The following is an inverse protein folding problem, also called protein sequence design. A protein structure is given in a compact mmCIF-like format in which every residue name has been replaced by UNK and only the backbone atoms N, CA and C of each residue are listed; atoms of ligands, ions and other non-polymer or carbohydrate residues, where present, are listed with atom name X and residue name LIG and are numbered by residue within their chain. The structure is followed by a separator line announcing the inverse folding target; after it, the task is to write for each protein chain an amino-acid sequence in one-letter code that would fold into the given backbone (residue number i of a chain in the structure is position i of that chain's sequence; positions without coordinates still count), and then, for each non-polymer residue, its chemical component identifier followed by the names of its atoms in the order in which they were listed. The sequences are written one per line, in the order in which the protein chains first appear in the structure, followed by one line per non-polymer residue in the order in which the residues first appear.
data_IF_710500843747
#
_entry.id   IF_710500843747
#
_cell.length_a   1.000
_cell.length_b   1.000
_cell.length_c   1.000
_cell.angle_alpha   90.00
_cell.angle_beta   90.00
_cell.angle_gamma   90.00
#
_symmetry.space_group_name_H-M   'P 1'
#
loop_
_entity.id
_entity.type
_entity.pdbx_description
1 polymer ?
#
# COMPACT_ATOMS: atom_id res chain seq x y z
N UNK A 1 47.89 -84.82 -77.82
CA UNK A 1 46.65 -84.38 -77.93
C UNK A 1 46.20 -84.90 -75.98
N UNK A 2 46.58 -83.70 -75.22
CA UNK A 2 46.17 -83.95 -73.62
C UNK A 2 46.55 -81.97 -73.21
N UNK A 3 45.37 -80.91 -74.38
CA UNK A 3 45.44 -80.19 -73.95
C UNK A 3 43.97 -79.06 -73.44
N UNK A 4 42.90 -80.34 -74.56
CA UNK A 4 41.81 -79.40 -74.10
C UNK A 4 41.14 -79.69 -72.72
N UNK A 5 41.44 -80.32 -71.65
CA UNK A 5 40.90 -80.49 -70.39
C UNK A 5 41.28 -79.80 -69.26
N UNK A 6 42.49 -78.93 -69.56
CA UNK A 6 43.18 -77.55 -68.43
C UNK A 6 42.61 -76.46 -69.10
N UNK A 7 41.95 -76.28 -70.48
CA UNK A 7 41.44 -74.81 -70.84
C UNK A 7 40.23 -75.01 -70.22
N UNK A 8 39.31 -75.88 -70.11
CA UNK A 8 37.84 -76.18 -69.47
C UNK A 8 37.65 -76.05 -67.93
N UNK A 9 39.14 -76.38 -67.82
CA UNK A 9 39.23 -76.02 -65.93
C UNK A 9 39.58 -74.84 -65.72
N UNK A 10 40.28 -74.09 -66.41
CA UNK A 10 40.65 -72.51 -66.20
C UNK A 10 39.42 -72.07 -66.73
N UNK A 11 38.48 -71.71 -67.75
CA UNK A 11 37.44 -71.53 -67.79
C UNK A 11 36.24 -71.87 -66.61
N UNK A 12 35.98 -72.56 -65.82
CA UNK A 12 35.06 -72.56 -64.87
C UNK A 12 35.71 -72.19 -63.22
N UNK A 13 37.54 -72.21 -63.21
CA UNK A 13 37.52 -71.16 -62.25
C UNK A 13 37.41 -69.66 -62.73
N UNK A 14 37.36 -68.97 -63.66
CA UNK A 14 37.35 -67.62 -64.21
C UNK A 14 35.81 -67.45 -63.46
N UNK A 15 35.12 -68.43 -63.39
CA UNK A 15 33.64 -68.03 -63.51
C UNK A 15 32.94 -67.75 -62.09
N UNK A 16 33.83 -68.36 -61.07
CA UNK A 16 33.50 -68.14 -59.63
C UNK A 16 34.59 -67.08 -59.13
N UNK A 17 34.82 -66.32 -59.96
CA UNK A 17 35.58 -64.66 -59.60
C UNK A 17 34.71 -63.61 -59.94
N UNK A 18 33.35 -63.88 -60.20
CA UNK A 18 32.16 -63.13 -60.45
C UNK A 18 31.59 -62.98 -59.05
N UNK A 19 32.50 -62.34 -57.95
CA UNK A 19 31.93 -61.67 -56.60
C UNK A 19 30.86 -61.00 -56.56
N UNK A 20 29.93 -60.99 -56.25
CA UNK A 20 28.59 -60.74 -55.65
C UNK A 20 29.13 -58.88 -55.00
N UNK A 21 29.24 -57.82 -56.37
CA UNK A 21 28.87 -56.77 -55.63
C UNK A 21 28.19 -56.28 -55.29
N UNK A 22 27.92 -56.55 -53.85
CA UNK A 22 26.62 -56.01 -52.60
C UNK A 22 26.75 -54.62 -52.94
N UNK A 23 25.39 -54.27 -53.79
CA UNK A 23 25.31 -52.71 -53.40
C UNK A 23 25.09 -52.53 -52.21
N UNK A 24 25.68 -51.90 -51.39
CA UNK A 24 25.43 -51.08 -50.18
C UNK A 24 24.19 -50.49 -50.31
N UNK A 25 22.67 -51.37 -49.89
CA UNK A 25 21.97 -50.41 -49.85
C UNK A 25 21.91 -49.34 -48.38
N UNK A 26 22.22 -48.18 -48.83
CA UNK A 26 22.18 -47.27 -47.65
C UNK A 26 21.12 -47.82 -46.96
N UNK A 27 20.88 -48.25 -45.83
CA UNK A 27 19.84 -48.13 -44.95
C UNK A 27 19.13 -47.08 -44.86
N UNK A 28 18.14 -46.89 -45.60
CA UNK A 28 17.00 -45.95 -45.37
C UNK A 28 16.47 -46.01 -43.48
N UNK A 29 17.08 -45.09 -42.77
CA UNK A 29 17.01 -45.16 -41.52
C UNK A 29 15.09 -44.76 -41.72
N UNK A 30 14.48 -45.77 -41.18
CA UNK A 30 13.02 -45.17 -40.96
C UNK A 30 12.72 -43.62 -40.10
N UNK A 31 11.66 -43.37 -41.72
CA UNK A 31 11.20 -42.15 -41.15
C UNK A 31 10.41 -42.66 -39.73
N UNK A 32 10.64 -41.72 -38.83
CA UNK A 32 10.22 -41.32 -37.55
C UNK A 32 9.38 -40.11 -37.56
N UNK A 33 7.81 -40.68 -37.72
CA UNK A 33 6.73 -39.87 -37.40
C UNK A 33 7.35 -39.53 -35.89
N UNK A 34 7.28 -37.84 -35.68
CA UNK A 34 7.58 -37.13 -34.07
C UNK A 34 6.29 -36.21 -34.26
N UNK A 35 5.68 -35.97 -32.73
CA UNK A 35 5.08 -35.08 -32.76
C UNK A 35 5.89 -33.79 -32.13
N UNK A 36 5.56 -32.78 -32.66
CA UNK A 36 6.54 -30.97 -32.82
C UNK A 36 5.25 -30.28 -31.66
N UNK A 37 6.43 -29.76 -31.04
CA UNK A 37 5.17 -28.59 -29.97
C UNK A 37 5.99 -26.79 -29.72
N UNK A 38 5.79 -25.91 -30.48
CA UNK A 38 6.89 -24.84 -29.89
C UNK A 38 7.23 -24.78 -28.83
N UNK A 39 8.32 -23.86 -28.06
CA UNK A 39 8.33 -23.85 -27.58
C UNK A 39 8.30 -22.31 -26.54
N UNK A 40 7.52 -22.27 -26.11
CA UNK A 40 6.59 -20.49 -25.71
C UNK A 40 7.46 -19.63 -24.79
N UNK A 41 7.80 -18.79 -25.02
CA UNK A 41 8.85 -17.67 -24.49
C UNK A 41 7.87 -17.21 -23.07
N UNK A 42 8.03 -17.54 -21.62
CA UNK A 42 6.83 -16.95 -21.13
C UNK A 42 7.31 -15.68 -20.51
N UNK A 43 7.13 -14.33 -20.61
CA UNK A 43 7.34 -13.17 -19.83
C UNK A 43 6.38 -13.19 -18.54
N UNK A 44 6.96 -13.93 -17.66
CA UNK A 44 6.23 -14.01 -16.59
C UNK A 44 7.02 -13.01 -15.81
N UNK A 45 5.78 -11.67 -16.08
CA UNK A 45 5.58 -10.61 -15.29
C UNK A 45 4.62 -10.56 -14.18
N UNK A 46 5.04 -12.14 -13.50
CA UNK A 46 3.76 -11.80 -12.47
C UNK A 46 3.55 -10.48 -11.59
N UNK A 47 2.87 -9.79 -11.00
CA UNK A 47 3.25 -8.39 -10.21
C UNK A 47 2.75 -9.35 -8.90
N UNK A 48 3.61 -8.78 -7.87
CA UNK A 48 3.53 -9.01 -6.29
C UNK A 48 2.36 -8.69 -5.90
N UNK A 49 1.27 -9.63 -5.46
CA UNK A 49 -0.23 -9.29 -4.68
C UNK A 49 -0.20 -9.29 -3.53
N UNK A 50 -0.57 -8.46 -3.20
CA UNK A 50 -0.34 -7.98 -1.37
C UNK A 50 -1.79 -7.57 -0.92
N UNK A 51 -2.71 -8.50 0.18
CA UNK A 51 -3.68 -8.36 0.66
C UNK A 51 -3.57 -6.77 1.91
N UNK A 52 -4.22 -6.06 1.18
CA UNK A 52 -4.90 -4.73 2.52
C UNK A 52 -5.65 -4.62 2.70
N UNK A 53 -5.92 -4.03 3.92
CA UNK A 53 -7.23 -3.11 4.37
C UNK A 53 -6.94 -1.72 4.14
N UNK A 54 -8.17 -1.00 3.87
CA UNK A 54 -8.23 0.42 3.68
C UNK A 54 -8.65 1.04 4.77
N UNK A 55 -8.03 1.82 5.14
CA UNK A 55 -8.14 2.92 6.35
C UNK A 55 -8.08 4.46 6.66
N UNK A 56 -9.21 5.16 6.85
CA UNK A 56 -9.32 6.50 7.29
C UNK A 56 -7.71 7.14 6.94
N UNK A 57 -7.42 8.42 5.83
CA UNK A 57 -6.18 8.65 5.68
C UNK A 57 -5.89 9.77 7.19
N UNK A 58 -7.29 10.12 8.21
CA UNK A 58 -7.43 10.88 9.40
C UNK A 58 -8.05 10.19 9.96
N UNK A 59 -7.61 9.80 11.54
CA UNK A 59 -8.73 9.41 12.32
C UNK A 59 -8.00 10.49 13.54
N UNK A 60 -9.35 11.40 14.51
CA UNK A 60 -9.07 11.76 15.55
C UNK A 60 -10.17 11.38 16.22
N UNK A 61 -9.55 11.22 17.46
CA UNK A 61 -10.82 11.39 18.57
C UNK A 61 -11.44 12.76 19.37
N UNK A 62 -12.15 12.96 18.89
CA UNK A 62 -12.76 14.33 19.45
C UNK A 62 -13.10 14.61 21.01
N UNK A 63 -12.90 15.62 21.61
CA UNK A 63 -13.10 15.53 23.16
C UNK A 63 -13.16 16.39 23.20
N UNK A 64 -14.16 17.30 24.56
CA UNK A 64 -13.96 18.61 25.32
C UNK A 64 -12.87 18.70 25.64
N UNK A 65 -12.60 20.17 25.87
CA UNK A 65 -11.14 20.64 26.63
C UNK A 65 -11.65 21.18 28.20
N UNK A 66 -13.20 21.02 27.96
CA UNK A 66 -14.30 21.78 29.44
C UNK A 66 -15.35 20.25 30.14
N UNK A 67 -15.40 20.41 31.12
CA UNK A 67 -15.95 18.95 31.55
C UNK A 67 -17.78 19.73 31.20
N UNK A 68 -19.05 19.22 31.62
CA UNK A 68 -20.21 19.17 31.96
C UNK A 68 -21.22 18.23 31.54
N UNK A 69 -22.34 18.69 31.55
CA UNK A 69 -23.50 18.35 30.64
C UNK A 69 -24.10 18.70 29.80
N UNK A 70 -24.34 17.38 28.46
CA UNK A 70 -24.31 17.84 27.48
C UNK A 70 -25.62 18.61 26.73
N UNK A 71 -25.51 19.64 26.29
CA UNK A 71 -26.93 20.56 25.85
C UNK A 71 -27.19 20.14 24.32
N UNK A 72 -26.75 20.00 23.73
CA UNK A 72 -26.97 19.25 22.24
C UNK A 72 -26.12 18.33 21.64
N UNK A 73 -26.16 17.48 21.39
CA UNK A 73 -25.79 16.24 21.07
C UNK A 73 -26.74 15.16 19.78
N UNK A 74 -27.07 15.49 18.68
CA UNK A 74 -28.05 15.02 17.80
C UNK A 74 -26.45 14.12 16.63
N UNK A 75 -25.89 13.41 17.10
CA UNK A 75 -24.78 13.19 16.21
C UNK A 75 -24.42 11.44 15.91
N UNK A 76 -24.46 10.99 14.93
CA UNK A 76 -24.66 9.79 14.86
C UNK A 76 -23.08 9.45 13.77
N UNK A 77 -23.35 7.69 14.07
CA UNK A 77 -22.23 7.79 13.26
C UNK A 77 -22.24 7.45 11.47
N UNK A 78 -21.44 7.93 10.24
CA UNK A 78 -21.63 8.58 9.13
C UNK A 78 -22.25 9.97 8.92
N UNK A 79 -22.80 10.83 10.15
CA UNK A 79 -22.97 12.30 9.81
C UNK A 79 -21.50 12.86 9.33
N UNK A 80 -21.64 13.60 8.11
CA UNK A 80 -20.65 14.49 7.76
C UNK A 80 -21.08 16.11 8.18
N UNK A 81 -19.53 16.88 7.87
CA UNK A 81 -19.42 18.10 9.23
C UNK A 81 -18.29 18.35 8.19
N UNK A 82 -18.56 19.64 8.26
CA UNK A 82 -17.26 20.57 7.11
C UNK A 82 -16.77 21.39 8.28
N UNK A 83 -15.15 21.31 8.61
CA UNK A 83 -13.96 22.21 9.15
C UNK A 83 -15.07 23.26 9.73
N UNK A 84 -14.58 23.57 11.39
CA UNK A 84 -15.65 24.51 11.90
C UNK A 84 -16.78 24.43 12.55
N UNK A 85 -17.48 23.38 11.95
CA UNK A 85 -18.78 23.26 11.70
C UNK A 85 -19.00 22.51 12.90
N UNK A 86 -19.80 22.97 13.94
CA UNK A 86 -20.14 22.52 15.42
C UNK A 86 -20.60 21.17 15.41
N UNK A 87 -20.24 20.53 15.87
CA UNK A 87 -20.55 18.84 16.27
C UNK A 87 -21.89 18.42 17.45
N UNK A 88 -21.15 19.07 18.75
CA UNK A 88 -21.90 19.17 19.94
C UNK A 88 -21.79 20.23 20.94
N UNK A 89 -22.50 20.60 21.97
CA UNK A 89 -22.40 21.65 22.74
C UNK A 89 -22.32 20.96 24.45
N UNK A 90 -21.57 21.40 25.35
CA UNK A 90 -21.73 21.55 26.79
C UNK A 90 -22.69 22.58 27.28
N UNK A 91 -23.41 22.64 28.10
CA UNK A 91 -24.40 23.79 28.79
C UNK A 91 -23.47 24.81 28.97
N UNK A 92 -23.41 25.52 28.20
CA UNK A 92 -22.50 27.06 28.31
C UNK A 92 -22.63 28.29 29.38
N UNK A 93 -24.01 28.23 30.59
CA UNK A 93 -24.77 29.03 31.08
C UNK A 93 -23.22 29.50 32.09
N UNK A 94 -22.87 28.57 33.05
CA UNK A 94 -21.89 29.29 34.03
C UNK A 94 -20.62 29.65 33.15
N UNK A 95 -20.22 29.75 32.05
CA UNK A 95 -19.00 29.64 31.33
C UNK A 95 -19.15 31.17 30.79
N UNK A 96 -20.31 31.47 30.51
CA UNK A 96 -20.86 32.61 29.95
C UNK A 96 -20.76 33.40 31.28
N UNK A 97 -21.56 33.25 32.10
CA UNK A 97 -21.08 34.09 33.60
C UNK A 97 -20.25 34.36 34.04
N UNK A 98 -19.20 32.91 34.07
CA UNK A 98 -17.82 33.76 34.47
C UNK A 98 -17.29 34.36 33.62
N UNK A 99 -17.15 34.39 32.34
CA UNK A 99 -16.84 35.33 31.19
C UNK A 99 -17.11 37.18 31.35
N UNK A 100 -18.06 37.00 31.65
CA UNK A 100 -18.45 38.66 31.94
C UNK A 100 -18.10 39.00 33.07
N UNK A 101 -17.74 38.54 34.24
CA UNK A 101 -17.46 38.38 35.69
C UNK A 101 -16.15 38.73 35.58
N UNK A 102 -15.01 38.29 34.62
CA UNK A 102 -14.01 38.35 34.31
C UNK A 102 -13.37 39.50 33.65
N UNK A 103 -14.56 40.09 32.52
CA UNK A 103 -14.92 41.21 31.09
C UNK A 103 -14.56 42.33 32.22
N UNK A 104 -15.92 42.64 33.14
CA UNK A 104 -15.62 43.58 33.94
C UNK A 104 -14.65 43.77 35.00
N UNK A 105 -14.14 42.85 35.38
CA UNK A 105 -12.68 43.41 36.21
C UNK A 105 -11.66 43.86 35.02
N UNK A 106 -11.37 43.42 34.22
CA UNK A 106 -10.75 43.19 32.80
C UNK A 106 -10.75 44.79 32.53
N UNK A 107 -11.89 45.31 32.25
CA UNK A 107 -12.43 46.51 32.15
C UNK A 107 -12.10 47.80 32.79
N UNK A 108 -12.06 47.54 34.02
CA UNK A 108 -11.83 47.90 35.18
C UNK A 108 -10.41 48.20 35.41
N UNK A 109 -9.76 47.31 35.14
CA UNK A 109 -8.09 47.20 35.33
C UNK A 109 -7.67 47.89 34.08
N UNK A 110 -8.20 47.97 33.36
CA UNK A 110 -7.85 48.46 31.53
C UNK A 110 -7.43 50.14 31.79
N UNK A 111 -8.72 50.38 32.48
CA UNK A 111 -9.30 52.01 32.82
C UNK A 111 -8.24 52.67 33.69
N UNK A 112 -8.03 52.00 34.52
CA UNK A 112 -6.75 51.89 35.68
C UNK A 112 -5.80 52.32 35.32
N UNK A 113 -5.52 51.28 34.59
CA UNK A 113 -4.09 51.09 33.61
C UNK A 113 -3.52 51.90 32.91
N UNK A 114 -4.68 53.05 31.72
CA UNK A 114 -4.30 53.77 30.73
C UNK A 114 -4.48 55.03 32.11
N UNK A 115 -5.33 55.34 32.47
CA UNK A 115 -5.30 56.10 33.90
C UNK A 115 -3.89 57.04 34.36
N UNK A 116 -3.05 55.52 34.86
CA UNK A 116 -1.81 55.88 35.54
C UNK A 116 -0.86 55.51 34.47
N UNK A 117 -0.80 55.67 33.93
CA UNK A 117 0.41 55.46 32.15
C UNK A 117 0.00 56.73 31.82
N UNK A 118 -0.65 57.46 31.66
CA UNK A 118 -0.70 59.06 30.96
C UNK A 118 -0.25 59.86 32.36
N UNK A 119 -0.85 59.64 33.86
CA UNK A 119 0.39 60.09 35.01
C UNK A 119 1.58 59.93 34.71
N UNK A 120 2.20 58.89 34.68
CA UNK A 120 3.20 58.56 35.08
C UNK A 120 3.87 59.11 33.73
N UNK A 121 3.93 59.05 32.19
CA UNK A 121 4.29 59.94 31.48
C UNK A 121 4.46 61.38 31.44
N UNK A 122 3.74 62.46 32.63
CA UNK A 122 3.66 63.29 32.80
C UNK A 122 4.42 63.39 34.02
N UNK A 123 5.22 62.39 34.87
CA UNK A 123 6.29 61.94 35.90
C UNK A 123 5.58 62.39 37.20
N UNK A 124 3.93 62.17 37.22
CA UNK A 124 3.33 62.39 38.44
C UNK A 124 3.03 61.46 39.59
N UNK A 125 3.40 60.06 39.11
CA UNK A 125 3.69 58.69 39.96
C UNK A 125 4.91 58.45 39.84
N UNK A 126 4.91 57.47 41.12
CA UNK A 126 6.05 56.39 40.64
C UNK A 126 6.41 55.39 39.74
N UNK A 127 7.48 54.85 39.56
CA UNK A 127 7.76 53.74 38.59
C UNK A 127 6.74 52.43 39.34
N UNK A 128 6.80 52.37 40.71
CA UNK A 128 6.44 51.23 40.96
C UNK A 128 4.77 51.14 40.80
N UNK A 129 3.71 52.16 41.43
CA UNK A 129 2.32 52.29 41.05
C UNK A 129 2.34 51.76 40.00
N UNK A 130 2.61 52.59 39.01
CA UNK A 130 3.20 52.30 37.28
C UNK A 130 3.17 50.39 37.23
N UNK A 131 4.17 49.87 37.66
CA UNK A 131 4.35 48.43 37.58
C UNK A 131 3.24 47.67 38.29
N UNK A 132 2.96 47.90 39.49
CA UNK A 132 1.75 47.34 40.14
C UNK A 132 0.19 46.94 39.35
N UNK A 133 0.08 48.49 38.90
CA UNK A 133 -1.29 48.81 37.84
C UNK A 133 -0.85 47.70 36.61
N UNK A 134 0.55 48.19 36.14
CA UNK A 134 0.42 46.97 34.71
C UNK A 134 0.43 45.27 35.28
N UNK A 135 0.85 44.88 36.43
CA UNK A 135 0.60 43.65 36.59
C UNK A 135 -1.05 43.32 36.93
N UNK A 136 -1.90 44.06 37.86
CA UNK A 136 -3.33 44.17 38.00
C UNK A 136 -3.85 44.13 36.52
N UNK A 137 -3.72 45.06 35.72
CA UNK A 137 -3.99 44.87 34.58
C UNK A 137 -3.80 43.36 33.59
N UNK A 138 -2.27 43.38 33.19
CA UNK A 138 -2.37 42.28 32.93
C UNK A 138 -2.33 40.67 33.54
N UNK A 139 -2.41 40.50 35.07
CA UNK A 139 -3.90 39.59 35.33
C UNK A 139 -5.09 39.57 35.04
N UNK A 140 -6.07 40.69 35.22
CA UNK A 140 -7.01 40.57 34.68
C UNK A 140 -7.71 40.34 33.07
N UNK A 141 -6.76 40.85 32.39
CA UNK A 141 -6.50 40.40 31.42
C UNK A 141 -6.41 38.85 30.62
N UNK A 142 -5.59 38.28 31.77
CA UNK A 142 -5.20 36.96 31.46
C UNK A 142 -6.27 35.98 31.60
N UNK A 143 -7.00 36.53 32.93
CA UNK A 143 -7.60 35.76 33.69
C UNK A 143 -9.37 35.62 32.38
N UNK A 144 -9.63 37.03 31.95
CA UNK A 144 -10.63 37.27 30.95
C UNK A 144 -10.51 36.15 29.48
N UNK A 145 -9.18 36.20 28.91
CA UNK A 145 -8.55 35.12 28.02
C UNK A 145 -9.13 33.85 28.31
N UNK A 146 -8.74 33.62 29.51
CA UNK A 146 -8.73 32.30 29.78
C UNK A 146 -10.56 31.95 30.10
N UNK A 147 -11.03 32.93 30.76
CA UNK A 147 -12.91 32.28 30.97
C UNK A 147 -13.23 32.58 29.01
N UNK A 148 -13.36 33.11 28.37
CA UNK A 148 -13.66 33.53 26.91
C UNK A 148 -12.94 32.20 26.37
N UNK A 149 -11.82 31.64 26.43
CA UNK A 149 -11.27 30.06 25.93
C UNK A 149 -11.96 28.78 26.30
N UNK A 150 -12.27 28.83 27.48
CA UNK A 150 -13.39 27.87 28.26
C UNK A 150 -14.96 28.01 28.17
N UNK A 151 -15.49 29.04 27.31
CA UNK A 151 -16.65 29.67 26.78
C UNK A 151 -16.31 28.52 25.46
N UNK A 152 -15.44 28.92 24.56
CA UNK A 152 -15.06 28.50 23.42
C UNK A 152 -15.13 26.46 23.38
N UNK A 153 -14.69 26.74 24.16
CA UNK A 153 -14.02 25.51 24.30
C UNK A 153 -15.39 23.93 24.95
N UNK A 154 -16.57 24.71 25.41
CA UNK A 154 -17.93 24.21 25.23
C UNK A 154 -18.66 23.57 24.17
N UNK A 155 -17.70 24.32 23.07
CA UNK A 155 -18.40 23.51 21.68
C UNK A 155 -17.47 22.83 20.97
N UNK A 156 -17.94 21.36 20.48
CA UNK A 156 -17.30 20.72 19.93
C UNK A 156 -17.10 20.64 18.55
N UNK A 157 -16.11 21.24 17.78
CA UNK A 157 -15.85 21.45 16.29
C UNK A 157 -15.24 20.79 15.59
N UNK A 158 -15.67 20.42 14.36
CA UNK A 158 -14.88 19.54 13.45
C UNK A 158 -13.52 20.43 12.88
N UNK A 159 -11.99 19.38 13.00
CA UNK A 159 -10.62 20.00 13.21
C UNK A 159 -10.56 19.87 11.11
N UNK A 160 -11.69 19.03 10.65
CA UNK A 160 -11.82 19.04 9.23
C UNK A 160 -12.55 18.61 8.27
N UNK A 161 -12.70 18.54 6.91
CA UNK A 161 -13.79 17.77 6.81
C UNK A 161 -13.76 16.50 6.82
N UNK A 162 -14.87 16.03 7.23
CA UNK A 162 -15.11 14.79 7.48
C UNK A 162 -16.40 13.97 8.21
N UNK A 163 -16.35 12.96 8.42
CA UNK A 163 -17.61 11.93 8.86
C UNK A 163 -17.38 11.37 10.66
N UNK A 164 -18.17 11.33 11.33
CA UNK A 164 -18.00 10.80 12.43
C UNK A 164 -18.15 8.85 12.23
N UNK A 165 -16.94 8.62 12.77
CA UNK A 165 -16.89 7.16 12.51
C UNK A 165 -17.85 6.34 13.34
N UNK A 166 -17.24 6.58 14.82
CA UNK A 166 -18.16 5.95 16.16
C UNK A 166 -18.69 6.91 17.05
N UNK A 167 -19.45 6.84 17.58
CA UNK A 167 -19.85 7.45 19.27
C UNK A 167 -19.70 7.13 20.40
N UNK A 168 -19.14 7.77 20.93
CA UNK A 168 -18.58 7.00 22.53
C UNK A 168 -19.16 7.30 24.04
N UNK A 169 -20.65 8.23 23.71
CA UNK A 169 -21.15 8.97 24.58
C UNK A 169 -22.39 8.40 24.01
N UNK A 170 -23.41 8.70 25.24
CA UNK A 170 -24.83 9.16 25.11
C UNK A 170 -25.46 10.27 25.08
N UNK A 171 -26.98 10.76 25.16
CA UNK A 171 -27.25 11.73 25.07
C UNK A 171 -27.94 12.17 26.11
N UNK A 172 -27.53 13.69 26.83
CA UNK A 172 -27.53 13.86 28.02
C UNK A 172 -26.62 13.30 29.33
N UNK A 173 -26.16 12.77 28.66
CA UNK A 173 -24.54 11.98 29.65
C UNK A 173 -23.25 13.41 29.73
N UNK A 174 -23.21 13.34 31.50
CA UNK A 174 -22.11 14.51 31.62
C UNK A 174 -20.69 13.96 31.25
N UNK A 175 -19.94 15.13 30.76
CA UNK A 175 -18.67 14.66 30.56
C UNK A 175 -17.40 15.39 31.04
N UNK A 176 -16.41 14.80 30.93
CA UNK A 176 -15.11 15.37 31.76
C UNK A 176 -14.51 15.45 30.55
N UNK A 177 -13.40 16.67 30.87
CA UNK A 177 -12.23 17.07 30.25
C UNK A 177 -11.77 16.14 29.59
N UNK A 178 -10.84 16.23 27.92
CA UNK A 178 -10.44 14.94 27.55
C UNK A 178 -10.84 13.82 27.67
N UNK A 179 -12.35 13.43 27.64
CA UNK A 179 -13.14 12.36 27.37
C UNK A 179 -13.68 12.21 25.65
N UNK A 180 -12.81 11.14 25.13
CA UNK A 180 -13.63 11.10 23.91
C UNK A 180 -15.03 10.78 23.83
N UNK A 181 -15.59 11.78 22.67
CA UNK A 181 -17.00 11.94 22.46
C UNK A 181 -17.53 10.97 21.08
N UNK A 182 -16.21 11.31 20.17
CA UNK A 182 -16.57 10.30 19.11
C UNK A 182 -14.96 10.38 18.14
N UNK A 183 -15.34 9.39 17.27
CA UNK A 183 -14.37 9.09 16.65
C UNK A 183 -14.82 10.05 15.14
N UNK A 184 -13.65 10.57 14.47
CA UNK A 184 -13.60 11.60 13.47
C UNK A 184 -13.19 11.17 12.36
N UNK A 185 -13.17 11.20 11.38
CA UNK A 185 -12.68 10.31 10.05
C UNK A 185 -12.62 11.57 8.69
N UNK A 186 -11.51 11.21 8.19
CA UNK A 186 -11.38 11.79 6.93
C UNK A 186 -11.28 10.57 6.14
N UNK A 187 -12.25 10.61 4.84
CA UNK A 187 -12.60 10.06 3.48
C UNK A 187 -12.41 10.24 2.43
N UNK A 188 -11.56 11.91 2.46
CA UNK A 188 -11.53 12.29 1.28
C UNK A 188 -10.41 11.22 0.32
N UNK A 189 -9.47 10.79 1.11
CA UNK A 189 -8.56 9.97 0.81
C UNK A 189 -8.82 8.77 1.49
N UNK A 190 -8.35 7.43 1.16
CA UNK A 190 -7.71 6.36 1.87
C UNK A 190 -6.03 5.81 2.36
N UNK A 191 -5.93 5.88 3.09
CA UNK A 191 -4.56 5.16 3.62
C UNK A 191 -4.39 3.53 3.83
N UNK A 192 -3.66 2.95 2.51
CA UNK A 192 -3.98 1.31 2.52
C UNK A 192 -2.62 0.78 2.88
N UNK A 193 -3.14 -0.22 3.83
CA UNK A 193 -1.62 -0.86 4.92
C UNK A 193 -1.67 -1.76 4.28
N UNK A 194 -0.47 -2.40 4.25
CA UNK A 194 -0.40 -3.89 4.14
C UNK A 194 1.17 -4.23 4.17
N UNK A 195 1.20 -5.50 4.54
CA UNK A 195 2.48 -5.92 4.87
C UNK A 195 3.14 -6.85 3.82
N UNK A 196 4.45 -6.59 3.52
CA UNK A 196 5.51 -6.67 2.35
C UNK A 196 6.99 -7.31 3.11
N UNK A 197 7.30 -8.21 2.41
CA UNK A 197 8.51 -8.91 3.19
C UNK A 197 10.07 -7.82 3.02
N UNK A 198 11.04 -8.54 3.47
CA UNK A 198 12.30 -7.76 3.53
C UNK A 198 12.52 -7.63 2.03
N UNK A 199 12.32 -8.39 1.09
CA UNK A 199 13.28 -8.33 -0.28
C UNK A 199 12.20 -7.47 -1.13
N UNK A 200 10.69 -7.29 -0.97
CA UNK A 200 9.92 -6.69 -1.31
C UNK A 200 10.04 -4.72 -0.80
N UNK A 201 10.40 -4.87 0.67
CA UNK A 201 10.47 -3.47 1.06
C UNK A 201 12.01 -2.87 0.79
N UNK A 202 13.09 -3.94 0.29
CA UNK A 202 14.29 -3.28 -0.26
C UNK A 202 14.06 -2.68 -1.49
N UNK A 203 13.13 -2.75 -2.56
CA UNK A 203 12.80 -2.97 -3.74
C UNK A 203 11.52 -1.68 -3.73
N UNK A 204 10.94 -1.83 -2.88
CA UNK A 204 9.69 -0.66 -3.30
C UNK A 204 10.07 0.68 -2.64
N UNK A 205 11.00 1.13 -1.86
CA UNK A 205 11.62 2.17 -1.83
C UNK A 205 11.86 2.88 -3.10
N UNK A 206 12.24 2.49 -4.11
CA UNK A 206 12.20 3.09 -5.85
C UNK A 206 10.86 3.23 -6.19
N UNK A 207 9.71 2.75 -6.05
CA UNK A 207 8.55 2.49 -6.37
C UNK A 207 7.44 3.49 -5.82
N UNK A 208 7.25 4.53 -6.71
CA UNK A 208 6.01 5.64 -6.36
C UNK A 208 4.43 5.24 -6.43
N UNK A 209 4.12 4.31 -7.43
CA UNK A 209 2.86 3.88 -8.27
C UNK A 209 2.91 2.81 -7.32
N UNK A 210 1.50 1.90 -7.08
CA UNK A 210 1.12 0.82 -6.85
C UNK A 210 -0.88 0.86 -7.45
N UNK A 211 -0.87 -0.31 -8.14
CA UNK A 211 -2.31 -0.63 -8.70
C UNK A 211 -2.92 -1.11 -7.42
N UNK A 212 -4.18 -0.63 -6.95
CA UNK A 212 -5.30 -1.54 -6.08
C UNK A 212 -6.32 -2.24 -6.51
N UNK A 213 -6.66 -3.33 -6.55
CA UNK A 213 -8.26 -3.96 -6.49
C UNK A 213 -8.93 -4.20 -5.67
N UNK A 214 -9.91 -3.28 -4.89
CA UNK A 214 -11.05 -3.90 -4.14
C UNK A 214 -11.88 -5.43 -4.26
N UNK A 215 -11.96 -5.78 -3.03
CA UNK A 215 -12.79 -7.26 -3.85
C UNK A 215 -14.26 -7.23 -3.65
N UNK A 216 -15.06 -6.05 -3.16
CA UNK A 216 -16.19 -5.65 -3.21
C UNK A 216 -16.21 -4.96 -4.91
N UNK A 217 -15.24 -4.64 -5.70
CA UNK A 217 -15.28 -3.81 -6.51
C UNK A 217 -14.39 -4.38 -8.08
N UNK A 218 -14.15 -5.52 -8.07
CA UNK A 218 -13.11 -6.66 -8.58
C UNK A 218 -12.72 -6.21 -9.93
N UNK A 219 -13.70 -5.42 -10.80
CA UNK A 219 -13.72 -4.76 -12.10
C UNK A 219 -12.67 -3.25 -12.74
N UNK A 220 -12.17 -3.22 -11.33
CA UNK A 220 -12.27 -1.35 -11.06
C UNK A 220 -10.49 -1.73 -10.89
N UNK A 221 -9.54 -1.07 -10.86
CA UNK A 221 -8.06 -0.72 -10.86
C UNK A 221 -8.33 0.66 -10.18
N UNK A 222 -7.42 1.22 -9.09
CA UNK A 222 -7.71 1.87 -8.64
C UNK A 222 -5.69 2.66 -8.24
N UNK A 223 -5.20 3.63 -9.04
CA UNK A 223 -4.02 3.87 -8.95
C UNK A 223 -3.51 4.30 -7.60
N UNK A 224 -2.83 4.28 -6.19
CA UNK A 224 -2.31 4.48 -5.30
C UNK A 224 -0.76 5.03 -5.35
N UNK A 225 -0.71 5.84 -4.49
CA UNK A 225 0.89 7.02 -4.10
C UNK A 225 1.71 5.85 -3.35
N UNK A 226 2.49 4.95 -3.28
CA UNK A 226 3.56 4.65 -2.06
C UNK A 226 4.41 6.28 -1.31
N UNK A 227 3.71 5.93 -0.21
CA UNK A 227 3.98 7.24 0.96
C UNK A 227 5.11 6.48 2.09
N UNK A 228 5.21 5.45 1.99
CA UNK A 228 6.87 5.49 3.22
C UNK A 228 6.15 3.73 3.14
N UNK A 229 7.61 3.43 3.65
CA UNK A 229 7.77 1.64 4.06
C UNK A 229 8.62 1.98 5.24
N UNK A 230 7.89 1.20 6.31
CA UNK A 230 8.79 1.03 7.62
C UNK A 230 9.92 0.51 7.84
N UNK A 231 11.12 1.25 8.21
CA UNK A 231 12.54 0.59 8.35
C UNK A 231 12.69 -0.44 9.57
N UNK A 232 11.23 -0.61 10.43
CA UNK A 232 11.16 -1.66 11.50
C UNK A 232 10.65 -2.70 11.07
N UNK A 233 10.89 -4.07 11.36
CA UNK A 233 9.54 -5.13 11.15
C UNK A 233 8.78 -5.21 12.47
N UNK A 234 7.48 -5.92 11.62
CA UNK A 234 6.59 -5.49 12.82
C UNK A 234 6.92 -6.75 13.97
N UNK A 235 6.11 -6.70 15.46
CA UNK A 235 6.97 -7.88 16.03
C UNK A 235 6.84 -9.54 16.24
N UNK A 236 5.87 -9.35 15.72
CA UNK A 236 5.44 -11.02 15.21
C UNK A 236 5.12 -12.13 13.76
N UNK A 237 5.55 -10.96 12.88
CA UNK A 237 5.71 -11.26 11.64
C UNK A 237 6.97 -11.28 10.75
N UNK A 238 7.64 -10.79 11.58
CA UNK A 238 9.11 -10.09 10.16
C UNK A 238 9.01 -9.38 9.60
N UNK A 239 7.72 -8.85 8.81
CA UNK A 239 7.28 -8.00 7.92
C UNK A 239 7.04 -6.51 7.87
N UNK A 240 7.17 -6.10 7.08
CA UNK A 240 7.53 -4.79 6.47
C UNK A 240 5.90 -3.97 6.43
N UNK A 241 5.92 -2.79 7.36
CA UNK A 241 4.52 -2.28 6.69
C UNK A 241 4.54 -1.24 5.56
N UNK A 242 4.12 -1.22 4.58
CA UNK A 242 3.52 -0.39 3.40
C UNK A 242 2.76 0.32 3.78
N UNK A 243 2.73 1.63 3.71
CA UNK A 243 1.56 2.37 3.23
C UNK A 243 1.53 3.43 2.32
N UNK A 244 0.26 2.95 1.28
CA UNK A 244 0.23 3.72 0.06
C UNK A 244 -1.45 4.64 0.43
N UNK A 245 -1.45 5.83 -0.40
CA UNK A 245 -2.32 7.05 -0.36
C UNK A 245 -3.26 5.85 -1.66
N UNK A 246 -4.56 6.51 -1.55
CA UNK A 246 -5.37 6.73 -2.19
C UNK A 246 -6.49 7.96 -2.64
N UNK A 247 -6.51 8.26 -3.14
CA UNK A 247 -7.67 9.53 -3.70
C UNK A 247 -8.31 8.89 -3.37
N UNK A 248 -9.95 9.68 -3.23
CA UNK A 248 -11.11 8.65 -2.80
C UNK A 248 -12.36 10.36 -3.28
N UNK A 249 -11.79 11.07 -4.25
CA UNK A 249 -12.81 12.66 -4.23
C UNK A 249 -14.49 12.35 -4.31
N UNK A 250 -14.99 11.31 -4.60
CA UNK A 250 -16.43 11.19 -4.43
C UNK A 250 -16.33 10.32 -3.14
N UNK A 251 -16.08 9.52 -2.33
CA UNK A 251 -15.86 8.94 -1.12
C UNK A 251 -16.95 7.84 -1.35
N UNK A 252 -16.75 7.27 -2.30
CA UNK A 252 -17.71 5.88 -2.66
C UNK A 252 -16.96 4.94 -1.71
N UNK A 253 -15.68 4.99 -2.00
CA UNK A 253 -15.09 4.10 -1.36
C UNK A 253 -15.18 3.94 0.31
N UNK A 254 -15.86 2.88 1.27
CA UNK A 254 -15.82 3.24 2.63
C UNK A 254 -14.72 3.08 2.97
N UNK A 255 -14.16 2.94 4.53
CA UNK A 255 -13.08 2.68 5.51
C UNK A 255 -13.53 1.35 5.77
N UNK A 256 -12.23 0.31 5.74
CA UNK A 256 -12.42 -1.00 6.49
C UNK A 256 -12.45 -2.17 5.02
N UNK A 257 -12.49 -1.53 3.86
CA UNK A 257 -12.96 -2.41 2.86
C UNK A 257 -11.31 -3.10 2.74
N UNK A 258 -11.10 -4.30 2.36
CA UNK A 258 -10.48 -5.60 2.11
C UNK A 258 -9.96 -5.44 0.50
N UNK A 259 -8.83 -5.98 0.08
CA UNK A 259 -8.45 -6.05 -1.16
C UNK A 259 -7.16 -6.47 -1.35
N UNK A 260 -6.43 -6.42 -3.07
CA UNK A 260 -5.24 -6.54 -3.37
C UNK A 260 -4.62 -5.61 -3.65
N UNK A 261 -3.48 -4.89 -3.54
CA UNK A 261 -2.07 -4.00 -3.93
C UNK A 261 -1.11 -5.21 -4.67
N UNK A 262 -0.94 -4.36 -6.21
CA UNK A 262 0.05 -4.76 -7.19
C UNK A 262 1.15 -3.91 -7.04
N UNK A 263 2.09 -4.18 -7.24
CA UNK A 263 3.34 -3.34 -7.40
C UNK A 263 4.35 -3.94 -8.66
N UNK A 264 4.46 -2.88 -9.76
CA UNK A 264 4.94 -3.48 -10.76
C UNK A 264 6.66 -3.29 -10.52
N UNK A 265 7.31 -4.38 -10.31
CA UNK A 265 8.94 -4.17 -9.99
C UNK A 265 9.33 -4.38 -11.55
N UNK A 266 10.33 -3.56 -11.62
CA UNK A 266 10.92 -3.65 -13.00
C UNK A 266 11.89 -5.14 -12.38
N UNK A 267 11.83 -5.94 -13.20
CA UNK A 267 12.83 -7.17 -12.98
C UNK A 267 14.27 -7.03 -12.69
N UNK A 268 15.19 -6.36 -12.00
CA UNK A 268 15.60 -6.74 -11.37
C UNK A 268 16.98 -7.83 -11.05
N UNK A 269 16.78 -9.12 -11.05
CA UNK A 269 16.56 -10.38 -10.97
C UNK A 269 16.88 -10.56 -12.97
N UNK A 270 18.36 -10.78 -13.25
CA UNK A 270 18.50 -12.01 -14.60
C UNK A 270 17.36 -11.84 -15.94
N UNK A 271 16.93 -11.45 -16.68
CA UNK A 271 16.43 -12.02 -17.70
C UNK A 271 16.73 -12.99 -17.95
N UNK A 272 16.34 -14.12 -17.24
CA UNK A 272 16.48 -15.82 -17.87
C UNK A 272 14.72 -15.60 -18.33
N UNK A 273 14.83 -15.62 -19.37
CA UNK A 273 13.39 -16.00 -20.65
C UNK A 273 13.29 -17.68 -20.07
N UNK A 274 12.51 -17.47 -19.72
CA UNK A 274 11.60 -18.84 -19.24
C UNK A 274 10.98 -19.29 -20.38
N UNK A 275 11.31 -20.54 -20.68
CA UNK A 275 10.86 -21.20 -22.00
C UNK A 275 10.24 -22.42 -21.46
N UNK A 276 8.53 -22.38 -21.48
CA UNK A 276 7.83 -23.30 -21.34
C UNK A 276 7.58 -24.54 -22.36
N UNK A 277 7.39 -25.53 -22.18
CA UNK A 277 7.78 -26.77 -22.71
C UNK A 277 6.24 -27.61 -22.61
N UNK A 278 5.90 -28.31 -23.33
CA UNK A 278 4.92 -29.43 -22.88
C UNK A 278 5.89 -30.61 -22.11
N UNK A 279 5.41 -30.89 -20.75
CA UNK A 279 6.00 -31.81 -20.17
C UNK A 279 6.37 -33.21 -20.79
N UNK A 280 5.73 -33.73 -21.71
CA UNK A 280 5.88 -34.79 -22.40
C UNK A 280 6.94 -34.48 -23.52
N UNK A 281 7.98 -33.73 -23.59
CA UNK A 281 8.99 -32.92 -24.20
C UNK A 281 10.03 -33.59 -23.55
N UNK A 282 9.77 -33.70 -21.88
CA UNK A 282 11.01 -33.64 -20.93
C UNK A 282 11.40 -35.26 -20.96
N UNK A 283 12.79 -35.14 -21.53
CA UNK A 283 13.73 -36.83 -21.25
C UNK A 283 13.88 -36.62 -19.90
N UNK A 284 14.50 -37.45 -19.42
CA UNK A 284 15.78 -37.62 -18.40
C UNK A 284 16.01 -39.03 -18.71
N UNK A 285 17.75 -39.00 -18.32
CA UNK A 285 18.64 -40.05 -17.95
C UNK A 285 19.59 -39.58 -17.11
N UNK A 286 19.49 -40.54 -16.01
CA UNK A 286 20.40 -40.94 -15.33
C UNK A 286 22.01 -40.84 -15.39
N UNK A 287 22.50 -40.77 -16.30
CA UNK A 287 23.71 -40.67 -16.67
C UNK A 287 23.63 -39.21 -17.27
N UNK A 288 22.90 -38.14 -17.60
CA UNK A 288 22.99 -37.39 -18.42
C UNK A 288 22.06 -36.28 -18.13
N UNK A 289 21.45 -36.22 -17.00
CA UNK A 289 20.77 -35.21 -16.68
C UNK A 289 19.24 -35.19 -17.43
N UNK A 290 18.30 -34.07 -17.03
CA UNK A 290 17.40 -33.44 -18.06
C UNK A 290 17.87 -32.87 -19.49
N UNK A 291 17.08 -33.64 -20.29
CA UNK A 291 17.02 -32.61 -21.64
C UNK A 291 16.00 -33.00 -22.73
N UNK A 292 15.89 -31.91 -23.52
CA UNK A 292 14.92 -32.34 -24.89
C UNK A 292 15.26 -32.25 -26.16
N UNK A 293 14.36 -32.69 -26.84
CA UNK A 293 14.83 -32.82 -28.30
C UNK A 293 14.74 -31.62 -29.09
N UNK A 294 15.24 -30.68 -29.44
CA UNK A 294 15.01 -29.44 -30.78
C UNK A 294 14.94 -30.07 -32.07
N UNK A 295 14.04 -30.19 -33.13
CA UNK A 295 13.87 -29.77 -34.08
C UNK A 295 14.41 -28.84 -34.63
N UNK A 296 15.22 -28.89 -36.21
CA UNK A 296 15.63 -28.22 -36.87
C UNK A 296 14.34 -27.78 -37.73
N UNK A 297 13.43 -26.94 -38.09
CA UNK A 297 12.37 -27.01 -39.27
C UNK A 297 12.79 -26.63 -40.33
N UNK A 298 14.00 -26.53 -40.73
CA UNK A 298 14.85 -26.57 -42.18
C UNK A 298 15.33 -27.58 -42.50
N UNK A 299 15.90 -28.53 -41.90
CA UNK A 299 16.12 -29.67 -42.13
C UNK A 299 16.00 -31.08 -41.76
N UNK A 300 15.38 -30.62 -40.63
CA UNK A 300 14.49 -31.85 -40.04
C UNK A 300 15.15 -32.41 -38.99
N UNK A 301 16.44 -32.13 -39.13
CA UNK A 301 17.65 -32.71 -37.92
C UNK A 301 17.21 -32.48 -36.80
N UNK A 302 17.07 -33.27 -35.30
CA UNK A 302 17.13 -33.33 -33.87
C UNK A 302 18.35 -33.11 -33.70
N UNK A 303 18.15 -32.11 -32.64
CA UNK A 303 19.52 -32.14 -31.78
C UNK A 303 19.00 -32.15 -30.13
N UNK A 304 19.60 -33.14 -29.10
CA UNK A 304 19.28 -32.73 -28.24
C UNK A 304 20.20 -31.89 -27.66
N UNK A 305 19.34 -31.03 -26.35
CA UNK A 305 19.86 -30.15 -25.61
C UNK A 305 19.18 -30.14 -24.16
N UNK A 306 20.54 -30.22 -23.13
CA UNK A 306 20.33 -29.89 -22.07
C UNK A 306 19.77 -29.13 -21.57
N UNK A 307 18.77 -29.30 -20.57
CA UNK A 307 18.33 -28.05 -20.19
C UNK A 307 17.83 -28.34 -17.94
N UNK A 308 17.58 -26.97 -17.61
CA UNK A 308 17.46 -27.45 -16.05
C UNK A 308 15.87 -26.85 -15.66
N UNK A 309 15.11 -28.12 -15.49
CA UNK A 309 14.11 -27.80 -14.94
C UNK A 309 13.64 -26.88 -14.01
N UNK A 310 12.67 -26.20 -14.25
CA UNK A 310 12.67 -24.90 -12.96
C UNK A 310 11.34 -25.43 -11.87
N UNK A 311 9.89 -25.05 -12.81
CA UNK A 311 8.48 -25.63 -12.02
C UNK A 311 7.94 -25.96 -13.12
N UNK A 312 6.98 -26.71 -12.24
CA UNK A 312 5.40 -27.24 -13.63
C UNK A 312 4.83 -26.04 -13.44
N UNK A 313 3.76 -25.81 -14.49
CA UNK A 313 2.59 -24.86 -14.54
C UNK A 313 1.53 -25.83 -15.14
N UNK A 314 0.72 -25.14 -14.43
CA UNK A 314 -1.01 -26.01 -14.35
C UNK A 314 -1.68 -25.74 -15.26
#
# INVERSE_FOLDING_TARGET
MKIIPTLLFLLLLLSFLSGCQQKDKAARQPEMTVRVAQAVLLKEQTPKEFSFIAKPFRTSELSFRVGGPISNFEVYAGNYYRKGEVIATIDDRDFLIRKEQTQAVYDQAKAEFERIGALYEKNNISASTYEKTKAEYTSAKTAFQTAANELNDTRLVAPFDGYVGEVFIEKYQEVKATQPIISFIDLDQLKIETYVTQDIALQAEQLQQAELRFDAVADRTYPATILEISKSTTPNNLSYLLTARLPNPDRQLPAGMSGKLYMPFPDSSSRQAIISIPQQALCHRPAEGDYVWIVNPQNHQVAKRKIIPDKLLD
#
